data_IF_896720773500
#
_entry.id   IF_896720773500
#
_cell.length_a   1.000
_cell.length_b   1.000
_cell.length_c   1.000
_cell.angle_alpha   90.00
_cell.angle_beta   90.00
_cell.angle_gamma   90.00
#
_symmetry.space_group_name_H-M   'P 1'
#
loop_
_entity.id
_entity.type
_entity.pdbx_description
1 polymer ?
#
# COMPACT_ATOMS: atom_id res chain seq x y z
N UNK A 1 -10.68 4.04 -11.46
CA UNK A 1 -12.17 3.73 -10.52
C UNK A 1 -11.81 2.37 -10.02
N UNK A 2 -12.60 2.20 -8.66
CA UNK A 2 -12.68 0.53 -8.29
C UNK A 2 -12.80 -0.57 -9.10
N UNK A 3 -13.41 -0.57 -10.19
CA UNK A 3 -13.05 -1.20 -10.82
C UNK A 3 -11.52 -2.30 -11.26
N UNK A 4 -10.95 -0.81 -11.57
CA UNK A 4 -9.50 -0.62 -12.47
C UNK A 4 -8.61 -1.39 -11.08
N UNK A 5 -8.69 -0.84 -10.50
CA UNK A 5 -7.99 -1.08 -9.21
C UNK A 5 -8.07 -2.96 -8.55
N UNK A 6 -9.55 -3.64 -8.46
CA UNK A 6 -9.98 -4.94 -8.89
C UNK A 6 -8.48 -5.49 -9.05
N UNK A 7 -9.01 -4.72 -10.55
CA UNK A 7 -8.57 -5.93 -12.00
C UNK A 7 -6.84 -5.73 -11.84
N UNK A 8 -6.39 -4.60 -11.63
CA UNK A 8 -5.20 -4.47 -11.80
C UNK A 8 -4.28 -5.34 -10.37
N UNK A 9 -5.05 -4.94 -8.87
CA UNK A 9 -4.38 -6.10 -7.56
C UNK A 9 -4.08 -7.67 -8.18
N UNK A 10 -5.33 -8.04 -8.89
CA UNK A 10 -5.24 -9.09 -9.81
C UNK A 10 -3.76 -9.60 -10.28
N UNK A 11 -3.12 -9.05 -10.75
CA UNK A 11 -2.07 -9.29 -11.80
C UNK A 11 -0.85 -8.62 -11.60
N UNK A 12 -0.97 -7.78 -10.54
CA UNK A 12 0.32 -6.81 -10.01
C UNK A 12 1.00 -8.09 -9.09
N UNK A 13 2.18 -7.87 -9.62
CA UNK A 13 3.08 -7.68 -8.61
C UNK A 13 3.54 -7.61 -7.62
N UNK A 14 3.79 -6.41 -7.38
CA UNK A 14 4.30 -5.46 -6.37
C UNK A 14 2.64 -4.03 -6.45
N UNK A 15 2.29 -4.19 -5.11
CA UNK A 15 1.52 -3.00 -4.82
C UNK A 15 2.04 -2.03 -3.90
N UNK A 16 2.51 -0.84 -4.60
CA UNK A 16 2.94 0.36 -3.41
C UNK A 16 1.96 1.27 -3.13
N UNK A 17 1.65 1.62 -2.21
CA UNK A 17 0.82 2.88 -1.30
C UNK A 17 1.12 3.10 -0.16
N UNK A 18 -0.03 4.33 0.35
CA UNK A 18 -0.01 4.54 1.83
C UNK A 18 -0.80 3.52 2.49
N UNK A 19 -0.76 3.08 3.45
CA UNK A 19 -0.95 1.96 4.73
C UNK A 19 -2.78 2.55 4.61
N UNK A 20 -3.10 3.62 4.48
CA UNK A 20 -4.62 3.46 4.16
C UNK A 20 -5.68 2.61 3.11
N UNK A 21 -4.45 2.22 1.57
CA UNK A 21 -5.22 1.50 0.74
C UNK A 21 -5.96 0.00 1.47
N UNK A 22 -5.63 -0.16 2.31
CA UNK A 22 -5.83 -1.78 3.17
C UNK A 22 -6.79 -1.58 3.94
N UNK A 23 -7.69 0.05 4.41
CA UNK A 23 -8.22 0.57 5.43
C UNK A 23 -9.44 0.73 4.02
N UNK A 24 -10.85 -0.02 4.68
CA UNK A 24 -11.70 -0.02 3.92
C UNK A 24 -12.45 1.83 4.65
N UNK A 25 -12.81 2.17 3.21
CA UNK A 25 -13.37 3.69 3.90
C UNK A 25 -12.59 4.65 3.95
N UNK A 26 -11.05 4.68 4.08
CA UNK A 26 -10.09 5.29 4.46
C UNK A 26 -9.90 6.60 3.21
N UNK A 27 -9.41 7.12 3.53
CA UNK A 27 -9.46 8.89 2.86
C UNK A 27 -10.12 8.87 2.45
N UNK A 28 -11.09 9.63 3.17
CA UNK A 28 -12.44 10.06 3.10
C UNK A 28 -13.95 9.25 2.11
N UNK A 29 -13.39 8.09 2.11
CA UNK A 29 -13.94 6.99 1.50
C UNK A 29 -13.64 6.89 0.26
N UNK A 30 -12.80 7.48 -0.42
CA UNK A 30 -11.72 7.07 -1.67
C UNK A 30 -11.90 5.45 -1.96
N UNK A 31 -11.13 4.82 -0.28
CA UNK A 31 -10.73 3.14 -0.30
C UNK A 31 -12.26 2.83 -0.24
N UNK A 32 -13.23 2.14 -1.52
CA UNK A 32 -14.22 1.07 -1.02
C UNK A 32 -13.50 0.20 -0.44
N UNK A 33 -14.94 -0.30 0.29
CA UNK A 33 -14.51 -1.62 0.77
C UNK A 33 -14.20 -3.29 -0.36
N UNK A 34 -14.63 -2.97 -1.30
CA UNK A 34 -13.69 -3.96 -2.32
C UNK A 34 -12.69 -3.42 -2.98
N UNK A 35 -11.69 -2.37 -2.93
CA UNK A 35 -11.02 -1.86 -3.16
C UNK A 35 -9.72 -2.74 -2.06
N UNK A 36 -10.29 -2.34 -0.89
CA UNK A 36 -9.40 -2.84 0.14
C UNK A 36 -9.48 -4.25 0.34
N UNK A 37 -10.17 -4.47 0.13
CA UNK A 37 -10.25 -6.34 -0.11
C UNK A 37 -9.40 -6.91 -1.15
N UNK A 38 -9.38 -5.92 -2.43
CA UNK A 38 -8.88 -6.63 -3.55
C UNK A 38 -7.65 -6.35 -3.18
N UNK A 39 -6.82 -5.10 -3.14
CA UNK A 39 -5.26 -4.85 -2.42
C UNK A 39 -4.57 -6.01 -1.45
N UNK A 40 -5.75 -6.79 -0.17
CA UNK A 40 -5.51 -7.25 0.84
C UNK A 40 -5.49 -8.88 0.26
N UNK A 41 -6.21 -8.93 -0.64
CA UNK A 41 -6.34 -10.31 -1.54
C UNK A 41 -5.21 -10.84 -2.74
N UNK A 42 -4.95 -9.87 -3.08
CA UNK A 42 -3.79 -9.85 -4.12
C UNK A 42 -2.35 -10.87 -3.57
N UNK A 43 -1.91 -11.56 -4.55
CA UNK A 43 -1.00 -12.45 -4.34
C UNK A 43 0.04 -11.30 -4.53
N UNK A 44 -0.13 -10.17 -4.69
CA UNK A 44 1.28 -9.19 -5.11
C UNK A 44 1.97 -8.88 -3.14
N UNK A 45 3.52 -8.40 -3.73
CA UNK A 45 4.02 -8.23 -2.64
C UNK A 45 3.86 -6.38 -2.10
N UNK A 46 3.12 -6.31 -0.62
CA UNK A 46 2.56 -4.91 -0.45
C UNK A 46 3.43 -4.36 -0.01
N UNK A 47 3.80 -2.94 -0.23
CA UNK A 47 4.89 -2.03 0.00
C UNK A 47 4.36 -1.06 0.57
N UNK A 48 3.63 -0.69 1.90
CA UNK A 48 3.14 0.31 2.45
C UNK A 48 3.10 1.34 3.30
N UNK A 49 3.44 2.50 3.09
CA UNK A 49 4.19 3.57 3.35
C UNK A 49 3.05 3.94 4.52
N UNK A 50 3.68 4.15 5.71
CA UNK A 50 2.64 4.43 7.11
C UNK A 50 2.22 5.84 6.90
N UNK A 51 2.04 6.42 5.65
CA UNK A 51 1.05 8.08 5.83
C UNK A 51 -0.21 8.14 5.68
N UNK A 52 -1.18 9.06 5.59
CA UNK A 52 -2.29 9.02 5.79
C UNK A 52 -3.22 8.16 6.60
N UNK A 53 -2.88 7.29 7.70
CA UNK A 53 -3.35 5.94 8.24
C UNK A 53 -4.31 6.68 9.41
N UNK A 54 -5.06 7.70 9.19
CA UNK A 54 -6.32 8.66 9.70
C UNK A 54 -6.40 8.59 11.54
N UNK A 55 -7.28 7.99 11.88
CA UNK A 55 -6.88 7.95 13.26
C UNK A 55 -5.90 6.71 13.62
N UNK A 56 -5.46 5.66 12.74
CA UNK A 56 -5.06 4.81 12.82
C UNK A 56 -3.34 4.48 13.88
N UNK A 57 -3.06 4.00 14.76
CA UNK A 57 -1.98 4.61 15.64
C UNK A 57 -1.36 2.77 14.79
N UNK A 58 -0.15 3.53 14.25
CA UNK A 58 0.99 2.05 14.04
C UNK A 58 1.98 2.22 14.92
N UNK A 59 1.88 1.42 15.72
CA UNK A 59 3.01 0.91 16.77
C UNK A 59 3.79 0.40 16.84
N UNK A 60 4.87 1.25 17.27
CA UNK A 60 6.39 0.92 16.64
C UNK A 60 7.40 1.43 15.38
N UNK A 61 6.01 2.13 15.27
CA UNK A 61 5.98 2.95 13.60
C UNK A 61 6.58 4.63 13.94
N UNK A 62 7.87 5.07 14.32
CA UNK A 62 7.79 6.58 14.47
C UNK A 62 7.84 7.58 13.22
N UNK A 63 6.81 8.65 13.86
CA UNK A 63 7.01 9.40 12.49
C UNK A 63 8.05 9.99 12.20
N UNK A 64 7.88 10.01 10.43
CA UNK A 64 9.15 10.23 9.94
C UNK A 64 8.72 11.46 8.49
N UNK A 65 9.40 12.13 8.24
CA UNK A 65 9.21 12.91 7.14
C UNK A 65 8.82 12.51 6.00
N UNK A 66 7.66 12.32 4.88
CA UNK A 66 6.96 11.80 3.54
C UNK A 66 7.90 11.54 2.54
N UNK A 67 9.33 12.36 2.37
CA UNK A 67 10.13 11.64 1.35
C UNK A 67 11.15 10.88 1.93
N UNK A 68 11.41 10.46 3.54
CA UNK A 68 12.23 9.61 4.00
C UNK A 68 11.47 8.46 4.22
N UNK A 69 9.98 8.20 3.87
CA UNK A 69 9.58 7.57 3.61
C UNK A 69 9.39 6.91 2.54
N UNK A 70 9.24 7.80 1.17
CA UNK A 70 9.12 6.92 0.18
C UNK A 70 10.54 6.73 -0.42
N UNK A 71 10.97 7.12 -0.07
CA UNK A 71 12.60 6.95 -0.75
C UNK A 71 12.74 5.49 0.10
N UNK A 72 12.16 5.04 1.22
CA UNK A 72 12.28 3.61 1.55
C UNK A 72 11.71 2.64 1.05
N UNK A 73 10.28 3.29 0.06
CA UNK A 73 9.42 2.52 -0.71
C UNK A 73 10.37 2.16 -1.42
N UNK A 74 10.87 3.26 -2.33
CA UNK A 74 11.70 2.72 -3.60
C UNK A 74 12.94 2.12 -3.49
N UNK A 75 13.66 1.94 -2.69
CA UNK A 75 14.28 1.01 -2.14
C UNK A 75 14.16 -0.02 -2.37
N UNK A 76 12.96 -0.90 -1.34
CA UNK A 76 12.20 -1.69 -0.86
C UNK A 76 11.80 -2.26 -2.32
N UNK A 77 11.63 -1.43 -3.28
CA UNK A 77 10.59 -2.18 -4.49
C UNK A 77 11.59 -2.40 -5.24
N UNK A 78 12.95 -1.97 -5.48
CA UNK A 78 14.07 -1.82 -6.10
C UNK A 78 14.84 -3.25 -5.94
N UNK A 79 15.03 -3.39 -4.34
CA UNK A 79 15.23 -4.53 -3.76
C UNK A 79 14.40 -5.66 -4.45
N UNK A 80 13.02 -5.41 -4.22
CA UNK A 80 12.33 -6.62 -4.89
C UNK A 80 12.47 -6.80 -5.93
N UNK A 81 12.66 -5.74 -6.52
CA UNK A 81 12.44 -6.25 -8.24
C UNK A 81 14.17 -7.08 -8.94
N UNK A 82 14.96 -6.77 -7.91
CA UNK A 82 16.68 -6.89 -8.43
C UNK A 82 17.02 -8.49 -7.94
N UNK A 83 16.28 -8.55 -6.47
CA UNK A 83 16.85 -9.79 -5.55
C UNK A 83 15.43 -10.86 -5.91
N UNK A 84 14.82 -10.54 -6.91
CA UNK A 84 13.97 -11.91 -7.46
C UNK A 84 13.40 -12.12 -5.74
N UNK A 85 12.94 -11.31 -5.04
CA UNK A 85 12.35 -11.25 -3.51
C UNK A 85 11.04 -11.50 -3.19
N UNK A 86 10.31 -12.02 -4.57
CA UNK A 86 8.77 -11.80 -4.31
C UNK A 86 8.86 -13.45 -3.75
#
# INVERSE_FOLDING_TARGET
GENAVVVNCRNADIIVGPIGIVIADALLGEITPAMATAVCQSSATRVLIPVNHCENYIVGVPDQPIGSLVAAAVQKVKALCTGGGC
#
